data_IF_360552144930
#
_entry.id   IF_360552144930
#
_cell.length_a   1.000
_cell.length_b   1.000
_cell.length_c   1.000
_cell.angle_alpha   90.00
_cell.angle_beta   90.00
_cell.angle_gamma   90.00
#
_symmetry.space_group_name_H-M   'P 1'
#
loop_
_entity.id
_entity.type
_entity.pdbx_description
1 polymer ?
#
# COMPACT_ATOMS: atom_id res chain seq x y z
N UNK A 1 14.21 22.64 -28.51
CA UNK A 1 13.78 22.98 -27.26
C UNK A 1 13.01 21.65 -26.90
N UNK A 2 14.09 20.38 -26.72
CA UNK A 2 12.94 19.93 -26.39
C UNK A 2 12.75 18.62 -25.18
N UNK A 3 13.75 19.31 -24.33
CA UNK A 3 13.75 18.56 -22.94
C UNK A 3 12.71 19.17 -22.13
N UNK A 4 12.47 18.55 -21.20
CA UNK A 4 11.73 18.90 -20.03
C UNK A 4 12.82 18.71 -18.78
N UNK A 5 12.97 19.39 -17.60
CA UNK A 5 14.24 19.29 -16.95
C UNK A 5 12.49 19.36 -15.52
N UNK A 6 12.19 18.20 -14.56
CA UNK A 6 11.70 18.31 -13.69
C UNK A 6 12.23 19.06 -12.83
N UNK A 7 12.00 20.14 -12.01
CA UNK A 7 13.10 20.82 -10.42
C UNK A 7 11.70 20.81 -9.63
N UNK A 8 12.05 20.18 -8.74
CA UNK A 8 10.77 20.27 -7.59
C UNK A 8 10.02 19.04 -8.19
N UNK A 9 10.45 17.56 -7.70
CA UNK A 9 9.16 16.69 -8.49
C UNK A 9 9.45 15.56 -7.36
N UNK A 10 8.24 15.33 -6.73
CA UNK A 10 7.60 14.88 -5.50
C UNK A 10 7.04 13.40 -6.21
N UNK A 11 8.00 12.25 -6.01
CA UNK A 11 7.18 11.06 -5.89
C UNK A 11 6.28 9.94 -4.95
N UNK A 12 5.76 8.94 -5.91
CA UNK A 12 5.26 7.58 -4.83
C UNK A 12 4.56 8.21 -3.56
N UNK A 13 5.59 9.08 -2.19
CA UNK A 13 4.86 8.85 -0.60
C UNK A 13 4.93 10.66 -0.51
N UNK A 14 5.76 11.50 -0.89
CA UNK A 14 7.22 12.28 -0.86
C UNK A 14 6.05 13.39 0.03
N UNK A 15 4.38 13.40 -0.36
CA UNK A 15 3.78 14.54 0.50
C UNK A 15 3.04 13.67 1.39
N UNK A 16 3.10 12.44 1.51
CA UNK A 16 2.38 11.75 2.47
C UNK A 16 2.84 11.43 4.19
N UNK A 17 4.05 12.42 4.22
CA UNK A 17 4.66 12.31 5.66
C UNK A 17 3.97 13.29 6.84
N UNK A 18 3.04 13.83 6.44
CA UNK A 18 2.27 14.63 7.47
C UNK A 18 1.20 14.14 7.93
N UNK A 19 1.57 13.24 9.29
CA UNK A 19 1.34 12.90 10.44
C UNK A 19 -0.29 11.98 9.93
N UNK A 20 -0.42 11.52 9.03
CA UNK A 20 -1.70 10.47 8.75
C UNK A 20 -1.50 9.01 9.39
N UNK A 21 -2.27 8.30 9.91
CA UNK A 21 -1.84 6.83 10.30
C UNK A 21 -1.26 6.22 9.09
N UNK A 22 -1.08 6.55 8.28
CA UNK A 22 -0.23 6.16 7.66
C UNK A 22 1.03 5.85 7.64
N UNK A 23 2.03 7.12 7.81
CA UNK A 23 2.88 7.12 7.96
C UNK A 23 3.57 6.57 9.85
N UNK A 24 2.71 6.50 10.09
CA UNK A 24 2.60 5.45 11.48
C UNK A 24 3.09 4.41 11.34
N UNK A 25 2.66 3.75 10.31
CA UNK A 25 2.92 2.59 9.67
C UNK A 25 4.47 1.87 9.53
N UNK A 26 4.57 2.81 8.70
CA UNK A 26 6.19 3.24 8.22
C UNK A 26 7.19 2.50 9.03
N UNK A 27 7.00 3.41 10.08
CA UNK A 27 8.30 3.38 11.16
C UNK A 27 8.02 2.24 12.27
N UNK A 28 6.95 1.28 11.73
CA UNK A 28 6.55 -0.26 12.84
C UNK A 28 7.59 -1.47 11.99
N UNK A 29 8.04 -2.55 12.93
CA UNK A 29 8.27 -3.41 12.03
C UNK A 29 7.75 -3.70 10.67
N UNK A 30 6.33 -4.48 10.92
CA UNK A 30 5.79 -4.60 9.98
C UNK A 30 5.32 -3.76 8.67
N UNK A 31 5.83 -2.36 8.69
CA UNK A 31 5.40 -1.59 7.63
C UNK A 31 3.88 -1.53 7.57
N UNK A 32 3.47 -1.70 6.20
CA UNK A 32 1.91 -1.75 5.57
C UNK A 32 1.78 -2.84 4.62
N UNK A 33 2.71 -3.62 4.71
CA UNK A 33 2.21 -5.36 4.15
C UNK A 33 2.62 -4.69 2.72
N UNK A 34 2.89 -4.00 1.94
CA UNK A 34 2.81 -3.61 0.36
C UNK A 34 3.44 -4.14 -0.30
N UNK A 35 3.11 -5.15 -1.16
CA UNK A 35 3.24 -6.16 -2.04
C UNK A 35 4.65 -5.73 -2.94
N UNK A 36 5.32 -3.90 -2.37
CA UNK A 36 6.52 -3.77 -3.44
C UNK A 36 7.69 -2.88 -2.07
N UNK A 37 7.38 -3.31 -0.86
CA UNK A 37 8.25 -3.25 -0.16
C UNK A 37 9.40 -4.16 0.19
N UNK A 38 10.54 -3.37 -0.01
CA UNK A 38 11.71 -4.32 0.54
C UNK A 38 11.62 -5.24 0.96
N UNK A 39 10.93 -6.25 1.56
CA UNK A 39 11.44 -6.73 3.11
C UNK A 39 12.08 -8.12 3.24
N UNK A 40 12.99 -7.99 4.29
CA UNK A 40 14.14 -9.21 4.21
C UNK A 40 13.78 -10.62 4.11
N UNK A 41 14.38 -11.42 3.66
CA UNK A 41 14.37 -12.90 4.00
C UNK A 41 13.57 -13.40 4.60
N UNK A 42 12.25 -13.68 4.76
CA UNK A 42 11.82 -14.68 5.87
C UNK A 42 11.20 -13.85 6.50
N UNK A 43 11.04 -12.40 6.48
CA UNK A 43 10.41 -11.29 6.95
C UNK A 43 8.42 -11.95 6.77
N UNK A 44 7.57 -11.64 8.02
CA UNK A 44 6.28 -11.44 7.62
C UNK A 44 5.44 -10.63 6.31
N UNK A 45 5.04 -11.03 5.70
CA UNK A 45 4.11 -10.79 4.61
C UNK A 45 3.00 -11.12 4.20
N UNK A 46 1.96 -10.79 4.57
CA UNK A 46 0.25 -11.05 4.20
C UNK A 46 0.08 -10.05 2.89
N UNK A 47 -0.79 -10.57 2.73
CA UNK A 47 -1.66 -9.76 1.48
C UNK A 47 -1.75 -8.47 2.24
N UNK A 48 -1.23 -7.40 0.85
CA UNK A 48 -1.84 -5.97 1.52
C UNK A 48 -3.17 -5.28 1.88
N UNK A 49 -3.36 -4.42 2.64
CA UNK A 49 -5.17 -4.18 3.22
C UNK A 49 -5.48 -5.41 3.83
N UNK A 50 -5.67 -6.53 3.85
CA UNK A 50 -6.35 -7.92 4.04
C UNK A 50 -5.92 -7.69 5.55
N UNK A 51 -5.18 -7.68 6.34
CA UNK A 51 -4.99 -7.33 7.84
C UNK A 51 -5.69 -6.15 8.71
N UNK A 52 -6.75 -5.95 7.78
CA UNK A 52 -7.62 -4.91 8.22
C UNK A 52 -9.34 -5.20 7.95
N UNK A 53 -10.08 -4.81 8.59
CA UNK A 53 -11.41 -5.54 8.59
C UNK A 53 -11.97 -4.04 8.51
N UNK A 54 -13.42 -4.12 8.40
CA UNK A 54 -14.72 -2.66 8.74
C UNK A 54 -14.24 -3.36 10.66
N UNK A 55 -14.65 -1.78 10.97
CA UNK A 55 -14.75 -1.91 12.32
C UNK A 55 -15.53 -2.82 13.34
N UNK A 56 -17.10 -2.99 12.92
CA UNK A 56 -17.81 -4.07 13.17
C UNK A 56 -17.26 -5.80 12.71
N UNK A 57 -16.44 -5.89 12.31
CA UNK A 57 -16.04 -7.53 11.49
C UNK A 57 -14.62 -7.82 12.14
N UNK A 58 -13.98 -7.26 13.23
CA UNK A 58 -13.20 -7.93 14.07
C UNK A 58 -13.44 -8.66 14.96
N UNK A 59 -13.34 -10.50 14.54
CA UNK A 59 -13.76 -11.24 15.28
C UNK A 59 -12.45 -11.58 15.50
N UNK A 60 -11.84 -12.66 16.45
CA UNK A 60 -10.66 -13.62 16.85
C UNK A 60 -10.80 -14.49 16.01
N UNK A 61 -9.85 -14.71 15.22
CA UNK A 61 -9.18 -16.32 14.48
C UNK A 61 -10.57 -16.32 13.08
N UNK A 62 -11.10 -14.91 12.66
CA UNK A 62 -11.96 -14.92 11.58
C UNK A 62 -11.04 -14.55 10.62
N UNK A 63 -11.52 -15.10 9.20
CA UNK A 63 -10.88 -14.10 7.91
C UNK A 63 -11.59 -12.67 7.72
N UNK A 64 -11.11 -12.31 7.16
CA UNK A 64 -11.17 -10.25 6.75
C UNK A 64 -13.26 -10.75 6.45
N UNK A 65 -13.62 -9.72 6.50
CA UNK A 65 -14.96 -9.37 5.50
C UNK A 65 -15.01 -9.68 4.63
N UNK A 66 -15.54 -10.09 3.51
CA UNK A 66 -15.70 -10.51 2.18
C UNK A 66 -16.19 -9.64 1.21
N UNK A 67 -16.90 -8.60 1.95
CA UNK A 67 -17.13 -6.94 1.25
C UNK A 67 -16.00 -6.22 1.11
N UNK A 68 -14.90 -6.55 2.26
CA UNK A 68 -13.83 -6.01 2.61
C UNK A 68 -12.92 -6.32 1.51
N UNK A 69 -12.52 -7.52 1.57
CA UNK A 69 -11.57 -8.28 0.37
C UNK A 69 -11.94 -8.27 -1.00
N UNK A 70 -13.41 -8.12 -1.07
CA UNK A 70 -13.53 -7.23 -2.58
C UNK A 70 -13.66 -6.13 -2.98
N UNK A 71 -13.26 -4.75 -1.63
CA UNK A 71 -13.01 -3.61 -2.19
C UNK A 71 -11.80 -3.43 -2.00
N UNK A 72 -11.11 -4.03 -1.43
CA UNK A 72 -9.63 -3.86 -1.17
C UNK A 72 -8.98 -4.56 -2.68
N UNK A 73 -9.04 -5.32 -3.15
CA UNK A 73 -9.24 -6.12 -4.64
C UNK A 73 -8.99 -5.01 -5.63
N UNK A 74 -10.58 -4.95 -5.76
CA UNK A 74 -10.65 -3.77 -6.64
C UNK A 74 -9.87 -2.46 -6.73
N UNK A 75 -9.40 -2.17 -5.34
CA UNK A 75 -8.39 -0.72 -5.50
C UNK A 75 -7.21 -1.12 -6.37
N UNK A 76 -6.56 -2.20 -5.66
CA UNK A 76 -5.15 -2.51 -5.91
C UNK A 76 -5.47 -2.74 -7.48
N UNK A 77 -6.02 -3.59 -8.18
CA UNK A 77 -6.12 -3.51 -9.55
C UNK A 77 -6.25 -2.90 -10.27
N UNK A 78 -7.33 -1.27 -9.71
CA UNK A 78 -7.34 0.03 -10.31
C UNK A 78 -6.28 0.51 -9.75
N UNK A 79 -5.33 0.66 -9.22
CA UNK A 79 -4.08 1.30 -9.04
C UNK A 79 -2.84 0.16 -9.98
N UNK A 80 -3.28 -0.90 -10.36
CA UNK A 80 -2.02 -1.65 -10.26
C UNK A 80 -2.44 -1.59 -12.24
N UNK A 81 -2.99 -1.59 -12.84
CA UNK A 81 -3.69 -1.63 -14.18
C UNK A 81 -3.40 -0.08 -14.83
N UNK A 82 -3.14 1.29 -14.03
CA UNK A 82 -3.35 2.40 -14.83
C UNK A 82 -1.78 2.54 -14.80
N UNK A 83 -0.81 1.83 -15.05
CA UNK A 83 1.03 1.97 -15.10
C UNK A 83 1.17 0.55 -15.67
N UNK A 84 0.96 -0.05 -16.81
CA UNK A 84 2.67 -1.19 -17.20
C UNK A 84 3.53 -0.08 -16.45
N UNK A 85 4.64 -0.22 -15.65
CA UNK A 85 5.95 0.24 -15.68
C UNK A 85 6.97 0.31 -17.11
N UNK A 86 6.56 1.34 -17.75
CA UNK A 86 7.60 1.84 -18.22
C UNK A 86 8.71 2.39 -17.42
N UNK A 87 9.87 1.28 -17.25
CA UNK A 87 10.80 1.90 -16.76
C UNK A 87 11.37 2.76 -17.54
N UNK A 88 12.10 3.89 -17.32
CA UNK A 88 12.97 4.72 -18.33
C UNK A 88 14.37 3.87 -18.33
#
# INVERSE_FOLDING_TARGET
>A
GDRVFRTYFINNRGDEQMGSTWNYLDITPLGRQEVWEDSPEGYPQTPTYKWWNWHDSYVAGTAPDKKWVEVSDAGEAAFRNRHPSTKP
#
